data_IF_056806883622
#
_entry.id   IF_056806883622
#
_cell.length_a   1.000
_cell.length_b   1.000
_cell.length_c   1.000
_cell.angle_alpha   90.00
_cell.angle_beta   90.00
_cell.angle_gamma   90.00
#
_symmetry.space_group_name_H-M   'P 1'
#
loop_
_entity.id
_entity.type
_entity.pdbx_description
1 polymer ?
#
# COMPACT_ATOMS: atom_id res chain seq x y z
N UNK A 1 -18.15 21.76 2.75
CA UNK A 1 -16.69 22.15 1.90
C UNK A 1 -15.44 21.50 2.13
N UNK A 2 -14.75 20.27 1.87
CA UNK A 2 -13.48 20.15 3.08
C UNK A 2 -12.77 21.52 2.21
N UNK A 3 -11.50 21.33 3.61
CA UNK A 3 -10.66 22.36 3.26
C UNK A 3 -9.75 21.33 2.44
N UNK A 4 -8.75 22.26 1.76
CA UNK A 4 -7.51 21.55 1.14
C UNK A 4 -6.89 20.34 1.84
N UNK A 5 -6.66 20.88 3.28
CA UNK A 5 -5.95 19.96 3.64
C UNK A 5 -6.53 18.31 4.43
N UNK A 6 -7.99 18.82 4.96
CA UNK A 6 -8.94 17.60 4.97
C UNK A 6 -9.05 16.61 3.54
N UNK A 7 -8.90 17.39 2.40
CA UNK A 7 -9.04 16.55 1.04
C UNK A 7 -7.84 15.68 0.81
N UNK A 8 -6.53 16.81 1.19
CA UNK A 8 -5.13 15.85 1.09
C UNK A 8 -5.22 14.79 1.93
N UNK A 9 -5.38 14.74 2.83
CA UNK A 9 -5.73 13.97 4.31
C UNK A 9 -6.40 12.31 3.87
N UNK A 10 -7.61 12.62 3.78
CA UNK A 10 -8.53 11.67 2.71
C UNK A 10 -7.95 11.20 1.53
N UNK A 11 -6.83 11.66 0.60
CA UNK A 11 -6.39 11.10 -0.34
C UNK A 11 -5.66 10.23 0.01
N UNK A 12 -4.34 10.62 1.15
CA UNK A 12 -3.64 10.09 1.16
C UNK A 12 -3.40 9.05 2.25
N UNK A 13 -5.17 8.74 2.80
CA UNK A 13 -5.34 8.12 4.01
C UNK A 13 -5.71 6.19 3.02
N UNK A 14 -6.72 6.89 1.26
CA UNK A 14 -6.92 6.17 0.49
C UNK A 14 -6.06 5.31 -0.14
N UNK A 15 -4.75 6.11 -0.08
CA UNK A 15 -3.77 5.67 -0.44
C UNK A 15 -3.21 4.47 -0.04
N UNK A 16 -2.85 4.77 1.42
CA UNK A 16 -2.20 3.86 2.03
C UNK A 16 -2.97 2.80 2.72
N UNK A 17 -4.47 2.59 2.20
CA UNK A 17 -5.30 1.69 2.40
C UNK A 17 -5.10 0.87 1.10
N UNK A 18 -5.11 1.30 -0.16
CA UNK A 18 -4.72 0.45 -1.54
C UNK A 18 -3.43 -0.10 -1.58
N UNK A 19 -2.06 0.76 -0.39
CA UNK A 19 -1.06 -0.27 -0.97
C UNK A 19 -0.96 -1.46 -0.05
N UNK A 20 -1.90 -1.23 1.51
CA UNK A 20 -2.16 -2.41 2.37
C UNK A 20 -2.86 -3.32 2.19
N UNK A 21 -3.78 -3.43 0.98
CA UNK A 21 -4.81 -3.98 0.18
C UNK A 21 -4.37 -4.55 -0.53
N UNK A 22 -3.27 -3.86 -1.43
CA UNK A 22 -2.96 -4.82 -2.47
C UNK A 22 -1.41 -5.63 -1.86
N UNK A 23 -0.52 -5.55 -1.04
CA UNK A 23 -0.15 -6.75 -0.07
C UNK A 23 -0.45 -7.53 0.18
N UNK A 24 -1.85 -7.33 0.65
CA UNK A 24 -2.52 -8.84 1.25
C UNK A 24 -3.08 -9.26 0.25
N UNK A 25 -3.37 -8.71 -0.96
CA UNK A 25 -4.32 -9.59 -2.02
C UNK A 25 -2.79 -10.30 -3.00
N UNK A 26 -1.49 -10.26 -2.81
CA UNK A 26 -0.38 -10.58 -3.50
C UNK A 26 -0.10 -11.41 -2.31
N UNK A 27 -0.33 -12.02 -1.27
CA UNK A 27 -0.06 -12.38 -0.43
C UNK A 27 -0.95 -13.60 -0.34
N UNK A 28 -1.83 -13.66 -0.51
CA UNK A 28 -2.86 -14.25 -0.98
C UNK A 28 -2.98 -15.33 -2.52
N UNK A 29 -2.79 -14.65 -3.18
CA UNK A 29 -2.42 -15.07 -4.49
C UNK A 29 -1.12 -15.76 -4.71
N UNK A 30 -0.22 -15.73 -3.64
CA UNK A 30 0.73 -16.07 -3.67
C UNK A 30 0.92 -17.54 -2.84
N UNK A 31 -0.16 -17.78 -2.35
CA UNK A 31 -0.84 -18.85 -1.63
C UNK A 31 -1.19 -20.06 -2.59
N UNK A 32 -2.46 -18.70 -3.59
CA UNK A 32 -2.94 -19.56 -4.56
C UNK A 32 -2.32 -20.25 -5.48
N UNK A 33 -1.19 -19.78 -6.04
CA UNK A 33 -0.30 -19.80 -7.27
C UNK A 33 0.41 -20.88 -6.95
N UNK A 34 0.80 -22.29 -7.71
CA UNK A 34 1.67 -23.09 -7.41
C UNK A 34 3.12 -23.13 -8.20
N UNK A 35 2.92 -22.14 -9.31
CA UNK A 35 4.02 -21.34 -9.74
C UNK A 35 5.16 -20.90 -10.07
N UNK A 36 6.56 -21.60 -9.31
CA UNK A 36 7.09 -20.97 -8.72
C UNK A 36 7.86 -19.85 -9.37
N UNK A 37 7.84 -19.13 -10.19
CA UNK A 37 8.09 -17.73 -11.12
C UNK A 37 7.23 -16.52 -10.65
N UNK A 38 5.42 -16.91 -11.00
CA UNK A 38 4.58 -15.88 -10.64
C UNK A 38 4.51 -16.29 -9.00
N UNK A 39 5.32 -16.94 -8.01
CA UNK A 39 5.10 -16.72 -6.47
C UNK A 39 6.17 -16.38 -6.39
N UNK A 40 6.94 -16.13 -7.14
CA UNK A 40 8.38 -14.97 -6.70
C UNK A 40 8.50 -13.47 -6.88
N UNK A 41 7.85 -13.62 -8.54
CA UNK A 41 7.01 -12.63 -8.48
C UNK A 41 6.06 -11.65 -7.52
N UNK A 42 4.71 -12.76 -7.31
CA UNK A 42 3.91 -12.23 -6.50
C UNK A 42 4.66 -11.15 -4.98
N UNK A 43 5.55 -12.22 -4.57
CA UNK A 43 6.00 -11.83 -3.40
C UNK A 43 7.48 -10.57 -3.40
N UNK A 44 7.54 -10.14 -4.80
CA UNK A 44 8.22 -9.26 -5.00
C UNK A 44 7.36 -7.96 -5.17
N UNK A 45 6.04 -7.98 -5.27
CA UNK A 45 4.96 -7.06 -5.79
C UNK A 45 4.33 -6.41 -4.10
N UNK A 46 4.52 -8.28 -3.43
CA UNK A 46 4.06 -7.86 -2.19
C UNK A 46 4.65 -6.82 -0.73
N UNK A 47 5.99 -6.88 -1.00
CA UNK A 47 7.25 -6.11 -0.66
C UNK A 47 7.44 -5.17 -1.04
N UNK A 48 7.08 -4.57 -2.19
CA UNK A 48 6.88 -2.76 -3.01
C UNK A 48 5.85 -2.71 -2.33
N UNK A 49 4.39 -3.11 -2.35
CA UNK A 49 3.56 -2.48 -1.93
C UNK A 49 3.81 -2.34 -0.14
N UNK A 50 4.44 -3.15 0.75
CA UNK A 50 4.51 -2.60 1.67
C UNK A 50 5.61 -1.55 1.75
N UNK A 51 6.68 -1.73 1.15
CA UNK A 51 7.74 -0.42 1.05
C UNK A 51 7.21 0.66 0.86
N UNK A 52 5.77 0.94 -0.07
CA UNK A 52 5.09 2.31 -0.33
C UNK A 52 4.56 2.40 0.73
N UNK A 53 3.44 1.61 1.29
CA UNK A 53 3.27 1.62 2.69
C UNK A 53 3.83 2.55 3.42
N UNK A 54 5.26 1.88 3.72
CA UNK A 54 6.34 2.70 5.15
C UNK A 54 6.35 4.03 4.14
N UNK A 55 6.72 4.33 3.43
CA UNK A 55 7.10 5.78 2.50
C UNK A 55 5.93 6.29 2.23
N UNK A 56 4.61 5.90 2.64
CA UNK A 56 3.90 6.87 2.45
C UNK A 56 3.09 7.29 3.68
N UNK A 57 3.30 6.63 4.46
CA UNK A 57 3.12 6.79 6.25
C UNK A 57 3.81 7.83 6.66
N UNK A 58 5.31 7.54 6.30
CA UNK A 58 6.89 8.43 6.79
C UNK A 58 6.25 9.52 6.34
N UNK A 59 5.72 9.80 4.72
CA UNK A 59 5.27 11.51 4.31
C UNK A 59 3.58 12.01 4.82
N UNK A 60 3.05 10.97 5.30
CA UNK A 60 1.94 11.23 6.02
C UNK A 60 2.78 11.76 7.27
N UNK A 61 3.44 11.13 8.04
CA UNK A 61 3.70 12.30 9.38
C UNK A 61 4.83 13.35 9.25
N UNK A 62 5.26 13.25 8.22
CA UNK A 62 6.11 14.51 7.85
C UNK A 62 5.29 15.81 7.11
N UNK A 63 3.90 15.41 6.72
CA UNK A 63 3.05 16.69 6.60
C UNK A 63 1.88 17.10 7.27
N UNK A 64 2.15 16.39 8.74
CA UNK A 64 1.67 16.76 9.63
C UNK A 64 -0.39 16.04 9.65
N UNK A 65 0.09 14.85 8.84
CA UNK A 65 -1.39 14.19 8.45
C UNK A 65 -1.59 12.74 9.17
N UNK A 66 -2.89 13.34 9.90
CA UNK A 66 -3.12 12.24 11.01
C UNK A 66 -4.00 11.53 9.85
#
# INVERSE_FOLDING_TARGET
MLSEQERMNNAMKEMLFYEESMAKKYLELTREITDPKLQQMLKGMEMAARNNYGTLSQKMSSLGIV
#
